data_IF_265522952139
#
_entry.id   IF_265522952139
#
_cell.length_a   1.000
_cell.length_b   1.000
_cell.length_c   1.000
_cell.angle_alpha   90.00
_cell.angle_beta   90.00
_cell.angle_gamma   90.00
#
_symmetry.space_group_name_H-M   'P 1'
#
loop_
_entity.id
_entity.type
_entity.pdbx_description
1 polymer ?
#
# COMPACT_ATOMS: atom_id res chain seq x y z
N UNK A 1 -45.10 40.56 37.44
CA UNK A 1 -45.51 40.18 36.13
C UNK A 1 -44.26 39.09 35.35
N UNK A 2 -44.92 38.38 35.63
CA UNK A 2 -43.42 37.32 34.17
C UNK A 2 -43.87 36.56 32.99
N UNK A 3 -43.29 37.67 32.06
CA UNK A 3 -43.33 37.14 30.71
C UNK A 3 -42.28 35.46 30.38
N UNK A 4 -43.61 34.25 30.70
CA UNK A 4 -42.93 33.16 30.01
C UNK A 4 -42.43 33.07 28.79
N UNK A 5 -41.44 32.95 28.01
CA UNK A 5 -40.68 32.85 26.64
C UNK A 5 -41.23 31.31 26.11
N UNK A 6 -42.31 30.76 25.78
CA UNK A 6 -42.09 30.10 24.49
C UNK A 6 -40.73 29.15 24.04
N UNK A 7 -39.86 28.95 24.30
CA UNK A 7 -39.04 28.19 23.30
C UNK A 7 -39.66 27.28 21.96
N UNK A 8 -39.86 27.80 21.06
CA UNK A 8 -39.45 26.38 20.42
C UNK A 8 -38.85 25.58 19.68
N UNK A 9 -38.79 24.54 20.78
CA UNK A 9 -37.95 23.58 20.07
C UNK A 9 -38.55 22.71 19.12
N UNK A 10 -38.42 22.81 17.87
CA UNK A 10 -38.20 21.67 16.93
C UNK A 10 -37.84 20.61 17.14
N UNK A 11 -38.24 19.76 17.07
CA UNK A 11 -37.71 18.29 17.49
C UNK A 11 -37.28 17.68 15.96
N UNK A 12 -36.44 16.94 16.08
CA UNK A 12 -36.10 16.46 14.19
C UNK A 12 -36.88 15.50 13.71
N UNK A 13 -37.07 15.38 12.56
CA UNK A 13 -38.34 14.54 12.23
C UNK A 13 -37.81 12.82 11.89
N UNK A 14 -38.09 12.03 12.29
CA UNK A 14 -37.82 10.32 11.45
C UNK A 14 -37.50 10.47 10.26
N UNK A 15 -38.29 11.49 9.50
CA UNK A 15 -38.14 11.44 7.78
C UNK A 15 -36.48 11.77 7.29
N UNK A 16 -36.09 13.01 8.38
CA UNK A 16 -35.35 13.71 8.43
C UNK A 16 -33.91 12.68 8.26
N UNK A 17 -34.14 11.82 9.67
CA UNK A 17 -32.95 10.92 9.94
C UNK A 17 -32.91 9.72 8.70
N UNK A 18 -34.40 9.16 8.13
CA UNK A 18 -33.91 8.48 7.22
C UNK A 18 -33.45 8.56 5.97
N UNK A 19 -33.64 9.45 5.45
CA UNK A 19 -32.92 10.33 3.70
C UNK A 19 -31.80 10.46 4.23
N UNK A 20 -31.06 11.09 5.61
CA UNK A 20 -29.93 11.09 5.86
C UNK A 20 -29.03 9.53 6.19
N UNK A 21 -30.12 8.98 6.52
CA UNK A 21 -28.78 7.52 6.97
C UNK A 21 -29.12 6.79 5.23
N UNK A 22 -30.32 7.15 4.13
CA UNK A 22 -30.02 6.33 3.10
C UNK A 22 -29.21 7.22 2.26
N UNK A 23 -28.85 8.23 2.45
CA UNK A 23 -27.77 8.88 1.18
C UNK A 23 -26.28 8.49 2.07
N UNK A 24 -26.30 8.73 3.34
CA UNK A 24 -24.91 7.79 3.84
C UNK A 24 -24.41 6.90 3.45
N UNK A 25 -25.12 5.66 3.29
CA UNK A 25 -25.68 4.31 2.93
C UNK A 25 -25.32 4.55 1.23
N UNK A 26 -25.63 5.16 0.79
CA UNK A 26 -25.30 5.05 -0.85
C UNK A 26 -24.28 5.64 -0.80
N UNK A 27 -23.36 6.39 -0.35
CA UNK A 27 -22.45 7.10 -0.09
C UNK A 27 -21.40 5.60 0.20
N UNK A 28 -21.37 5.13 1.05
CA UNK A 28 -20.45 4.15 1.74
C UNK A 28 -20.13 3.30 0.60
N UNK A 29 -21.48 2.17 0.15
CA UNK A 29 -21.67 1.19 -0.50
C UNK A 29 -20.64 1.39 -2.23
N UNK A 30 -20.48 2.85 -2.20
CA UNK A 30 -19.37 3.59 -4.07
C UNK A 30 -18.12 3.50 -3.07
N UNK A 31 -17.81 4.22 -1.38
CA UNK A 31 -16.60 4.19 -1.45
C UNK A 31 -15.47 3.34 -0.87
N UNK A 32 -16.36 2.00 -0.35
CA UNK A 32 -15.27 0.56 -0.08
C UNK A 32 -14.87 0.49 -1.28
N UNK A 33 -16.14 -0.66 -2.20
CA UNK A 33 -14.86 -0.99 -3.45
C UNK A 33 -13.76 0.03 -3.67
N UNK A 34 -14.15 1.05 -4.21
CA UNK A 34 -13.05 1.86 -5.04
C UNK A 34 -11.77 2.13 -4.08
N UNK A 35 -12.30 2.58 -2.65
CA UNK A 35 -10.94 2.00 -1.85
C UNK A 35 -10.11 1.67 -1.70
N UNK A 36 -11.15 0.24 -1.45
CA UNK A 36 -10.01 -1.18 -1.54
C UNK A 36 -8.95 -1.53 -2.64
N UNK A 37 -10.03 -1.09 -3.99
CA UNK A 37 -8.94 -1.17 -5.19
C UNK A 37 -7.95 -0.20 -5.29
N UNK A 38 -8.11 1.03 -4.88
CA UNK A 38 -7.34 1.85 -4.95
C UNK A 38 -6.45 1.56 -3.88
N UNK A 39 -6.09 1.29 -2.84
CA UNK A 39 -5.20 0.73 -1.62
C UNK A 39 -4.15 -0.42 -2.34
N UNK A 40 -4.71 -1.66 -3.00
CA UNK A 40 -4.49 -2.58 -3.42
C UNK A 40 -3.07 -2.54 -5.04
N UNK A 41 -3.37 -1.17 -5.31
CA UNK A 41 -3.18 -0.43 -6.70
C UNK A 41 -1.64 0.21 -5.67
N UNK A 42 -2.08 0.99 -4.55
CA UNK A 42 -0.71 1.70 -4.38
C UNK A 42 0.38 1.03 -3.70
N UNK A 43 -0.42 -0.18 -3.19
CA UNK A 43 0.78 -1.46 -2.45
C UNK A 43 1.46 -2.42 -3.72
N UNK A 44 0.73 -2.19 -5.14
CA UNK A 44 1.23 -2.40 -6.34
C UNK A 44 2.51 -2.10 -6.48
N UNK A 45 2.29 -1.01 -6.56
CA UNK A 45 3.30 0.00 -7.06
C UNK A 45 4.47 0.52 -6.02
N UNK A 46 3.78 0.22 -4.94
CA UNK A 46 5.51 0.75 -4.00
C UNK A 46 5.94 -0.84 -4.11
N UNK A 47 5.94 -2.19 -4.13
CA UNK A 47 6.19 -3.17 -4.25
C UNK A 47 7.23 -3.21 -5.87
N UNK A 48 6.89 -2.28 -6.63
CA UNK A 48 7.23 -2.53 -7.85
C UNK A 48 8.26 -1.79 -7.68
N UNK A 49 8.49 -0.45 -6.73
CA UNK A 49 9.50 0.73 -6.33
C UNK A 49 10.17 0.05 -5.44
N UNK A 50 10.08 -0.97 -4.80
CA UNK A 50 10.87 -1.76 -4.16
C UNK A 50 11.97 -2.85 -5.44
N UNK A 51 11.43 -3.53 -5.72
CA UNK A 51 12.28 -4.37 -6.59
C UNK A 51 13.13 -3.32 -7.94
N UNK A 52 12.58 -2.43 -8.27
CA UNK A 52 13.57 -1.30 -8.83
C UNK A 52 14.41 -0.60 -7.91
N UNK A 53 14.12 -0.50 -6.76
CA UNK A 53 15.49 -0.04 -5.66
C UNK A 53 16.32 -1.11 -5.44
N UNK A 54 16.07 -2.12 -5.21
CA UNK A 54 16.84 -3.21 -4.91
C UNK A 54 17.82 -3.93 -6.41
N UNK A 55 17.09 -3.95 -7.26
CA UNK A 55 17.10 -3.98 -8.64
C UNK A 55 18.81 -2.89 -8.92
N UNK A 56 18.27 -1.68 -8.45
CA UNK A 56 19.10 -0.78 -8.57
C UNK A 56 20.52 -1.07 -7.73
N UNK A 57 20.79 -1.48 -6.31
CA UNK A 57 21.44 -2.25 -5.30
C UNK A 57 22.15 -3.42 -6.35
N UNK A 58 21.37 -4.01 -6.62
CA UNK A 58 22.48 -5.15 -7.19
C UNK A 58 23.06 -4.70 -8.74
N UNK A 59 22.77 -3.95 -9.43
CA UNK A 59 23.84 -3.14 -10.71
C UNK A 59 25.08 -2.72 -9.74
N UNK A 60 24.79 -2.10 -9.08
CA UNK A 60 26.05 -1.25 -8.25
C UNK A 60 26.90 -2.63 -7.53
N UNK A 61 26.28 -3.28 -7.27
CA UNK A 61 26.85 -4.73 -5.94
C UNK A 61 27.82 -5.21 -7.69
N UNK A 62 27.01 -5.44 -8.47
CA UNK A 62 27.25 -5.69 -9.53
C UNK A 62 29.08 -5.14 -10.51
N UNK A 63 29.38 -3.90 -10.05
CA UNK A 63 29.39 -2.90 -10.88
C UNK A 63 30.85 -3.10 -9.96
N UNK A 64 30.78 -3.03 -8.91
CA UNK A 64 32.05 -3.47 -7.77
C UNK A 64 32.67 -4.27 -7.83
N UNK A 65 31.95 -5.54 -7.61
CA UNK A 65 32.28 -7.14 -7.02
C UNK A 65 32.17 -7.82 -8.23
N UNK A 66 32.28 -7.37 -9.67
CA UNK A 66 31.72 -8.37 -10.23
C UNK A 66 31.54 -9.47 -9.95
N UNK A 67 30.14 -9.59 -9.54
CA UNK A 67 29.39 -10.88 -9.02
C UNK A 67 27.84 -10.65 -9.15
N UNK A 68 27.39 -11.44 -8.79
CA UNK A 68 25.74 -10.91 -8.57
C UNK A 68 25.86 -11.20 -6.87
N UNK A 69 25.05 -10.53 -5.97
CA UNK A 69 24.24 -10.72 -4.63
C UNK A 69 23.88 -12.26 -4.27
N UNK A 70 24.15 -12.83 -3.23
CA UNK A 70 23.08 -13.98 -2.85
C UNK A 70 21.42 -13.81 -2.99
N UNK A 71 21.52 -12.38 -2.09
CA UNK A 71 19.95 -12.32 -1.81
C UNK A 71 20.12 -10.59 -1.36
N UNK A 72 18.97 -10.09 -0.92
CA UNK A 72 18.71 -8.76 -0.54
C UNK A 72 19.60 -8.45 0.69
N UNK A 73 20.07 -9.41 2.03
CA UNK A 73 20.53 -9.39 2.83
C UNK A 73 22.24 -8.94 2.36
N UNK A 74 22.71 -9.42 1.87
CA UNK A 74 23.83 -9.53 1.06
C UNK A 74 24.09 -8.15 0.35
N UNK A 75 23.09 -7.23 0.22
CA UNK A 75 23.12 -5.81 0.06
C UNK A 75 23.27 -5.39 0.91
N UNK A 76 22.56 -5.78 1.95
CA UNK A 76 22.20 -4.83 3.40
C UNK A 76 23.53 -4.93 4.21
N UNK A 77 24.71 -5.99 4.16
CA UNK A 77 25.64 -5.78 4.55
C UNK A 77 26.43 -5.48 3.77
N UNK A 78 26.52 -5.37 2.58
CA UNK A 78 27.27 -4.86 1.82
C UNK A 78 27.28 -3.14 1.91
N UNK A 79 26.18 -2.68 2.44
CA UNK A 79 25.91 -1.47 2.54
C UNK A 79 25.46 -0.76 1.11
N UNK A 80 25.01 -1.60 0.05
CA UNK A 80 24.14 -1.04 -0.80
C UNK A 80 22.78 -0.60 -0.51
N UNK A 81 22.39 -1.16 0.37
CA UNK A 81 20.62 -1.17 0.66
C UNK A 81 21.00 -1.02 2.64
N UNK A 82 20.30 0.22 3.17
CA UNK A 82 20.32 0.38 4.51
C UNK A 82 19.51 -0.72 5.37
N UNK A 83 18.38 -1.33 4.50
CA UNK A 83 17.64 -2.02 5.29
C UNK A 83 16.77 -2.85 4.03
N UNK A 84 16.99 -4.39 4.27
CA UNK A 84 15.48 -5.12 2.86
C UNK A 84 14.25 -4.43 3.24
N UNK A 85 13.80 -3.96 2.18
CA UNK A 85 12.53 -3.69 1.99
C UNK A 85 11.20 -3.97 2.35
N UNK A 86 10.73 -3.82 3.73
CA UNK A 86 9.11 -4.50 4.15
C UNK A 86 8.27 -4.35 2.33
N UNK A 87 7.79 -5.69 2.81
CA UNK A 87 6.58 -5.34 1.59
C UNK A 87 5.01 -4.66 2.14
N UNK A 88 5.02 -3.96 1.16
CA UNK A 88 3.04 -2.98 1.49
C UNK A 88 1.72 -3.91 1.95
N UNK A 89 1.68 -5.17 1.42
CA UNK A 89 0.94 -6.08 1.63
C UNK A 89 0.89 -6.99 2.70
N UNK A 90 2.08 -7.37 2.99
CA UNK A 90 2.69 -8.19 4.20
C UNK A 90 4.25 -8.40 4.31
N UNK A 91 4.44 -8.36 5.87
CA UNK A 91 6.01 -8.44 6.24
C UNK A 91 6.34 -9.86 5.99
N UNK A 92 5.51 -10.81 5.92
CA UNK A 92 6.00 -12.24 5.42
C UNK A 92 6.56 -12.71 3.64
N UNK A 93 5.89 -11.31 2.67
CA UNK A 93 5.95 -11.43 1.30
C UNK A 93 7.38 -11.05 1.38
N UNK A 94 8.26 -11.33 0.40
CA UNK A 94 10.04 -10.54 0.19
C UNK A 94 10.00 -11.07 -1.25
N UNK A 95 11.40 -10.36 -1.41
CA UNK A 95 12.04 -10.27 -2.83
C UNK A 95 13.28 -11.35 -3.00
N UNK A 96 13.30 -11.73 -4.08
CA UNK A 96 14.34 -12.46 -4.20
C UNK A 96 15.43 -11.79 -5.78
N UNK A 97 16.83 -12.23 -5.50
CA UNK A 97 17.57 -12.18 -6.61
C UNK A 97 18.01 -13.48 -7.03
N UNK A 98 17.98 -13.68 -8.31
CA UNK A 98 18.14 -14.50 -9.24
C UNK A 98 19.66 -14.67 -9.29
N UNK A 99 20.16 -16.20 -10.04
CA UNK A 99 21.82 -15.71 -10.34
C UNK A 99 22.27 -15.42 -11.44
N UNK A 100 21.18 -14.56 -12.03
CA UNK A 100 21.31 -13.65 -12.96
C UNK A 100 21.67 -12.14 -12.44
N UNK A 101 21.13 -11.68 -11.38
CA UNK A 101 20.64 -10.70 -10.58
C UNK A 101 19.55 -10.01 -10.92
N UNK A 102 18.28 -10.67 -11.58
CA UNK A 102 16.86 -10.51 -11.71
C UNK A 102 16.21 -10.76 -10.34
N UNK A 103 15.83 -9.37 -10.19
CA UNK A 103 15.09 -9.02 -8.70
C UNK A 103 13.72 -9.44 -9.15
N UNK A 104 12.63 -10.36 -8.30
CA UNK A 104 11.07 -10.64 -8.27
C UNK A 104 10.73 -10.31 -7.28
N UNK A 105 9.34 -9.76 -6.86
CA UNK A 105 8.45 -10.09 -5.58
C UNK A 105 8.37 -11.26 -5.55
N UNK A 106 8.26 -12.10 -4.96
CA UNK A 106 7.98 -13.38 -4.64
C UNK A 106 6.40 -13.51 -5.60
N UNK A 107 6.36 -14.92 -5.82
CA UNK A 107 4.99 -15.64 -6.20
C UNK A 107 3.54 -15.45 -5.64
N UNK A 108 3.51 -15.14 -4.86
CA UNK A 108 2.56 -14.30 -3.28
C UNK A 108 1.93 -13.06 -3.84
N UNK A 109 3.03 -12.20 -4.70
CA UNK A 109 2.19 -11.07 -5.10
C UNK A 109 1.59 -11.25 -6.74
N UNK A 110 0.85 -9.96 -6.74
CA UNK A 110 0.67 -9.72 -8.38
C UNK A 110 1.47 -10.14 -9.50
N UNK A 111 1.02 -11.34 -10.16
CA UNK A 111 2.10 -11.62 -11.32
C UNK A 111 2.79 -10.31 -12.19
N UNK A 112 1.58 -9.68 -12.38
CA UNK A 112 1.71 -8.26 -13.65
C UNK A 112 2.70 -7.21 -12.81
N UNK A 113 3.57 -7.84 -11.71
CA UNK A 113 4.29 -7.05 -11.04
C UNK A 113 5.85 -7.23 -11.51
N UNK A 114 6.24 -6.17 -12.82
CA UNK A 114 7.67 -6.46 -13.72
C UNK A 114 8.80 -7.02 -12.66
N UNK A 115 10.01 -7.52 -13.12
CA UNK A 115 10.88 -8.17 -12.39
C UNK A 115 12.49 -7.22 -12.80
N UNK A 116 13.10 -7.00 -13.07
CA UNK A 116 14.30 -6.32 -13.06
C UNK A 116 15.44 -6.59 -12.87
#
# INVERSE_FOLDING_TARGET
>A
MMRKMVRNEKGFTLIELMVVVLIIGILVAIAIPVFGSAANNARDKACEGNVRTIAGAVAQYQAEYNSVPADVDALVTASFLKSAPDDPHNATWTYSIDGTGTVTANSSHNPAIPSY
#
